data_IF_901684031941
#
_entry.id   IF_901684031941
#
_cell.length_a   1.000
_cell.length_b   1.000
_cell.length_c   1.000
_cell.angle_alpha   90.00
_cell.angle_beta   90.00
_cell.angle_gamma   90.00
#
_symmetry.space_group_name_H-M   'P 1'
#
loop_
_entity.id
_entity.type
_entity.pdbx_description
1 polymer ?
#
# COMPACT_ATOMS: atom_id res chain seq x y z
N UNK A 1 -2.22 13.04 -26.84
CA UNK A 1 -1.11 12.53 -27.14
C UNK A 1 -0.26 12.75 -25.99
N UNK A 2 -0.14 11.85 -25.30
CA UNK A 2 0.70 12.01 -23.71
C UNK A 2 2.08 11.75 -24.53
N UNK A 3 3.07 12.76 -24.33
CA UNK A 3 4.21 11.81 -24.76
C UNK A 3 4.59 11.14 -23.07
N UNK A 4 5.12 9.82 -23.15
CA UNK A 4 5.99 9.72 -21.74
C UNK A 4 7.24 9.62 -21.81
N UNK A 5 8.27 10.26 -21.53
CA UNK A 5 9.36 10.29 -21.44
C UNK A 5 10.34 9.09 -21.70
N UNK A 6 11.37 9.08 -22.75
CA UNK A 6 12.02 8.04 -23.38
C UNK A 6 13.15 7.45 -22.00
N UNK A 7 13.17 7.87 -21.00
CA UNK A 7 14.05 7.18 -19.76
C UNK A 7 13.50 6.45 -19.32
N UNK A 8 12.61 5.18 -19.94
CA UNK A 8 11.80 4.49 -19.38
C UNK A 8 12.72 3.24 -18.76
N UNK A 9 12.98 3.15 -17.44
CA UNK A 9 13.92 2.24 -16.42
C UNK A 9 13.49 1.05 -17.07
N UNK A 10 14.27 0.41 -17.64
CA UNK A 10 14.72 -0.96 -18.28
C UNK A 10 13.68 -1.70 -17.29
N UNK A 11 13.88 -1.98 -16.26
CA UNK A 11 13.02 -3.16 -15.41
C UNK A 11 11.76 -2.70 -14.66
N UNK A 12 10.89 -1.62 -14.80
CA UNK A 12 9.52 -1.14 -14.41
C UNK A 12 8.30 -2.07 -15.12
N UNK A 13 7.75 -3.02 -14.74
CA UNK A 13 6.46 -3.65 -15.05
C UNK A 13 5.53 -2.19 -15.29
N UNK A 14 4.80 -2.73 -16.72
CA UNK A 14 4.13 -1.14 -17.07
C UNK A 14 2.66 -1.42 -16.38
N UNK A 15 2.12 -2.16 -15.48
CA UNK A 15 1.23 -2.39 -14.99
C UNK A 15 1.65 -1.64 -13.57
N UNK A 16 2.74 -1.64 -12.95
CA UNK A 16 3.32 -1.02 -12.13
C UNK A 16 3.78 0.29 -12.30
N UNK A 17 3.98 0.81 -12.99
CA UNK A 17 4.35 2.19 -13.26
C UNK A 17 2.75 2.79 -13.85
N UNK A 18 1.74 1.97 -14.30
CA UNK A 18 0.44 2.80 -14.49
C UNK A 18 -0.71 2.52 -13.04
N UNK A 19 -0.36 1.89 -12.18
CA UNK A 19 -1.05 1.58 -11.02
C UNK A 19 -0.26 2.71 -9.71
N UNK A 20 0.78 3.19 -9.69
CA UNK A 20 1.53 4.63 -9.00
C UNK A 20 1.17 5.57 -9.99
N UNK A 21 0.97 6.11 -11.39
CA UNK A 21 0.48 7.44 -11.68
C UNK A 21 -1.01 7.66 -11.71
N UNK A 22 -2.00 6.39 -11.44
CA UNK A 22 -3.26 6.48 -11.27
C UNK A 22 -4.11 6.35 -9.93
N UNK A 23 -3.15 6.64 -8.94
CA UNK A 23 -3.17 6.58 -7.92
C UNK A 23 -4.42 8.23 -7.47
N UNK A 24 -4.99 8.01 -6.70
CA UNK A 24 -5.92 9.22 -6.16
C UNK A 24 -4.54 9.66 -5.22
N UNK A 25 -3.62 10.51 -5.35
CA UNK A 25 -2.36 10.51 -4.22
C UNK A 25 -3.05 11.49 -3.46
N UNK A 26 -3.84 12.53 -3.64
CA UNK A 26 -4.02 13.91 -2.81
C UNK A 26 -5.81 13.28 -1.84
N UNK A 27 -6.17 12.33 -2.79
CA UNK A 27 -7.41 11.95 -1.58
C UNK A 27 -6.78 10.83 -0.24
N UNK A 28 -5.74 9.95 -0.80
CA UNK A 28 -4.66 9.12 -0.01
C UNK A 28 -4.34 10.05 0.77
N UNK A 29 -3.63 10.86 1.01
CA UNK A 29 -3.07 12.06 2.08
C UNK A 29 -3.54 12.43 2.56
N UNK A 30 -4.95 13.03 2.02
CA UNK A 30 -5.96 13.52 3.11
C UNK A 30 -6.49 12.64 4.22
N UNK A 31 -6.65 11.06 3.69
CA UNK A 31 -7.01 10.38 4.43
C UNK A 31 -6.35 9.94 5.71
N UNK A 32 -4.74 9.70 5.23
CA UNK A 32 -3.76 9.61 6.29
C UNK A 32 -3.41 10.58 7.40
N UNK A 33 -3.86 11.96 6.85
CA UNK A 33 -3.56 13.60 7.58
C UNK A 33 -5.05 13.58 8.62
N UNK A 34 -6.13 12.73 8.33
CA UNK A 34 -7.07 13.20 8.96
C UNK A 34 -6.74 11.80 10.25
N UNK A 35 -6.11 10.75 9.40
CA UNK A 35 -6.36 9.36 10.85
C UNK A 35 -4.89 9.58 11.41
N UNK A 36 -3.95 9.92 10.94
CA UNK A 36 -2.44 9.60 11.99
C UNK A 36 -2.87 10.41 13.47
N UNK A 37 -3.51 11.32 13.42
CA UNK A 37 -3.60 11.63 14.82
C UNK A 37 -4.01 10.61 15.74
N UNK A 38 -5.10 9.56 15.33
CA UNK A 38 -5.37 8.57 15.92
C UNK A 38 -4.97 7.13 15.72
N UNK A 39 -4.02 7.08 15.11
CA UNK A 39 -3.58 5.81 15.09
C UNK A 39 -2.42 5.24 16.12
N UNK A 40 -1.79 4.15 16.10
CA UNK A 40 -0.87 3.54 16.64
C UNK A 40 0.18 3.49 15.78
N UNK A 41 1.62 3.82 15.92
CA UNK A 41 2.75 3.94 15.00
C UNK A 41 3.05 2.26 15.48
N UNK A 42 3.61 1.62 14.39
CA UNK A 42 4.51 0.00 14.56
C UNK A 42 5.58 -0.18 13.36
N UNK A 43 6.15 -0.42 13.35
CA UNK A 43 7.03 -1.31 12.28
C UNK A 43 7.13 -2.84 12.35
N UNK A 44 7.20 -3.03 11.21
CA UNK A 44 7.27 -4.29 10.70
C UNK A 44 8.83 -4.54 10.47
N UNK A 45 9.89 -5.63 11.06
CA UNK A 45 11.39 -6.21 10.21
C UNK A 45 10.59 -6.87 9.22
N UNK A 46 11.90 -6.78 8.32
CA UNK A 46 11.86 -8.27 7.05
C UNK A 46 11.24 -9.39 7.32
N UNK A 47 10.19 -9.77 6.69
CA UNK A 47 9.86 -11.23 7.18
C UNK A 47 8.57 -11.35 8.21
N UNK A 48 8.70 -10.39 8.79
CA UNK A 48 7.52 -10.39 9.91
C UNK A 48 5.81 -10.22 8.52
N UNK A 49 4.84 -10.42 9.30
CA UNK A 49 3.47 -10.27 9.20
C UNK A 49 2.44 -9.78 10.05
N UNK A 50 1.62 -8.69 9.67
CA UNK A 50 0.75 -8.27 10.20
C UNK A 50 -0.65 -9.40 9.55
N UNK A 51 -1.60 -9.74 10.86
CA UNK A 51 -2.83 -10.52 10.18
C UNK A 51 -3.77 -9.44 10.89
N UNK A 52 -4.36 -9.59 9.61
CA UNK A 52 -5.95 -9.19 9.57
C UNK A 52 -7.00 -9.96 10.00
N UNK A 53 -7.48 -9.09 11.93
CA UNK A 53 -8.21 -10.12 12.47
C UNK A 53 -9.78 -9.49 11.64
N UNK A 54 -10.75 -10.58 11.51
CA UNK A 54 -11.92 -9.99 10.93
C UNK A 54 -12.99 -10.09 12.22
N UNK A 55 -12.79 -10.39 13.31
CA UNK A 55 -13.77 -9.82 14.61
C UNK A 55 -14.14 -8.85 14.54
N UNK A 56 -15.52 -8.10 15.19
CA UNK A 56 -16.51 -7.18 15.38
C UNK A 56 -15.11 -5.98 16.06
N UNK A 57 -14.36 -6.13 16.53
CA UNK A 57 -13.70 -5.59 17.60
C UNK A 57 -12.24 -5.63 16.94
N UNK A 58 -11.81 -5.82 15.72
CA UNK A 58 -10.33 -5.86 15.70
C UNK A 58 -10.22 -5.16 14.05
N UNK A 59 -11.46 -4.71 13.56
CA UNK A 59 -11.18 -4.04 12.23
C UNK A 59 -10.47 -3.17 12.18
N UNK A 60 -9.72 -3.04 11.46
CA UNK A 60 -8.66 -2.13 11.59
C UNK A 60 -7.96 -1.37 9.89
N UNK A 61 -7.46 -0.19 10.25
CA UNK A 61 -7.36 0.69 9.31
C UNK A 61 -5.77 0.50 9.30
N UNK A 62 -5.21 -0.04 8.36
CA UNK A 62 -3.68 0.41 7.79
C UNK A 62 -3.47 1.67 7.36
N UNK A 63 -2.19 2.14 7.67
CA UNK A 63 -1.85 3.61 7.52
C UNK A 63 -0.25 3.06 7.03
N UNK A 64 -0.23 3.00 5.80
CA UNK A 64 1.76 2.50 5.24
C UNK A 64 2.30 3.96 4.73
N UNK A 65 3.06 4.27 6.11
CA UNK A 65 3.66 5.62 5.55
C UNK A 65 4.67 5.29 4.71
N UNK A 66 5.49 4.39 4.89
CA UNK A 66 6.97 4.02 4.63
C UNK A 66 7.29 2.32 3.62
N UNK A 67 7.81 2.09 2.48
CA UNK A 67 7.56 0.89 2.35
C UNK A 67 6.88 0.24 1.33
N UNK A 68 7.16 -1.25 1.30
CA UNK A 68 5.98 -1.75 0.21
C UNK A 68 5.92 -2.63 0.97
N UNK A 69 4.44 -3.29 0.61
CA UNK A 69 4.07 -4.86 1.36
C UNK A 69 3.23 -5.66 0.15
N UNK A 70 3.08 -6.89 0.52
CA UNK A 70 1.60 -7.68 -0.47
C UNK A 70 0.87 -8.07 1.11
N UNK A 71 -0.40 -7.86 0.50
CA UNK A 71 -1.27 -8.68 1.55
C UNK A 71 -1.94 -10.00 0.21
N UNK A 72 -1.74 -10.96 1.58
CA UNK A 72 -1.58 -12.49 1.26
C UNK A 72 -3.11 -12.84 1.90
N UNK A 73 -3.87 -14.00 1.09
CA UNK A 73 -4.53 -14.19 1.86
C UNK A 73 -4.08 -15.94 2.70
N UNK A 74 -4.59 -15.53 3.89
CA UNK A 74 -4.25 -16.12 5.39
C UNK A 74 -3.75 -18.01 4.45
N UNK A 75 -4.77 -18.45 4.42
CA UNK A 75 -5.15 -20.27 4.35
C UNK A 75 -3.46 -20.55 3.21
N UNK A 76 -3.68 -19.84 2.24
CA UNK A 76 -2.41 -20.06 0.97
C UNK A 76 -1.33 -19.16 0.41
N UNK A 77 -1.57 -17.53 1.36
CA UNK A 77 -0.26 -17.09 1.14
C UNK A 77 -0.21 -16.70 -0.71
N UNK A 78 -1.62 -16.61 -1.02
CA UNK A 78 -2.06 -16.19 -2.69
C UNK A 78 -2.07 -14.52 -2.48
N UNK A 79 -1.07 -14.12 -3.27
CA UNK A 79 -1.05 -12.34 -3.51
C UNK A 79 -2.55 -12.09 -3.71
N UNK A 80 -3.22 -10.89 -2.77
CA UNK A 80 -4.44 -10.41 -3.31
C UNK A 80 -3.86 -9.13 -3.90
N UNK A 81 -2.92 -8.56 -3.09
CA UNK A 81 -2.64 -6.50 -3.94
C UNK A 81 -1.16 -6.45 -3.66
N UNK A 82 -1.01 -5.50 -3.71
CA UNK A 82 0.51 -4.85 -3.52
C UNK A 82 0.24 -3.56 -2.76
N UNK A 83 1.13 -2.76 -1.65
CA UNK A 83 1.00 -1.82 -0.92
C UNK A 83 1.92 -0.98 -1.44
N UNK A 84 1.92 0.15 -1.66
CA UNK A 84 2.96 1.03 -1.81
C UNK A 84 2.63 2.14 -1.40
N UNK A 85 3.96 2.53 0.17
CA UNK A 85 3.75 4.18 0.55
C UNK A 85 3.31 5.15 -0.48
N UNK A 86 2.95 6.27 -0.21
CA UNK A 86 1.08 5.75 0.90
C UNK A 86 0.60 5.38 0.22
N UNK A 87 -0.31 4.09 1.54
CA UNK A 87 -1.40 4.19 0.99
C UNK A 87 -2.46 3.39 2.39
N UNK A 88 -3.70 3.75 2.33
CA UNK A 88 -4.70 3.08 3.19
C UNK A 88 -5.21 1.90 3.12
#
# INVERSE_FOLDING_TARGET
MFIIDEDFDRGALRSFAFGRNTRPLLAIQRIMQALLPVSTPFELQPDERFEFCDTENNANILLLLEGTGVVCHSENNMAITTLFSPSV
#
